data_IF_590274400374
#
_entry.id   IF_590274400374
#
_cell.length_a   1.000
_cell.length_b   1.000
_cell.length_c   1.000
_cell.angle_alpha   90.00
_cell.angle_beta   90.00
_cell.angle_gamma   90.00
#
_symmetry.space_group_name_H-M   'P 1'
#
loop_
_entity.id
_entity.type
_entity.pdbx_description
1 polymer ?
#
# COMPACT_ATOMS: atom_id res chain seq x y z
N UNK A 1 -0.68 -0.26 26.18
CA UNK A 1 -0.61 -1.07 24.88
C UNK A 1 -1.49 -2.22 23.99
N UNK A 2 -2.76 -2.17 24.57
CA UNK A 2 -3.56 -3.03 24.43
C UNK A 2 -4.50 -3.02 23.02
N UNK A 3 -4.04 -2.14 22.43
CA UNK A 3 -4.88 -1.71 21.18
C UNK A 3 -4.10 -2.77 19.50
N UNK A 4 -3.14 -3.03 20.16
CA UNK A 4 -2.37 -4.08 18.69
C UNK A 4 -2.99 -5.39 18.66
N UNK A 5 -3.07 -5.60 20.06
CA UNK A 5 -3.34 -7.29 20.15
C UNK A 5 -4.91 -6.96 19.99
N UNK A 6 -6.04 -6.11 20.45
CA UNK A 6 -7.27 -6.50 19.95
C UNK A 6 -7.30 -6.13 18.48
N UNK A 7 -7.07 -5.42 17.96
CA UNK A 7 -7.11 -4.93 16.33
C UNK A 7 -5.95 -5.63 15.32
N UNK A 8 -5.80 -6.52 16.22
CA UNK A 8 -4.55 -7.17 15.48
C UNK A 8 -4.94 -7.80 13.49
N UNK A 9 -5.89 -8.21 13.80
CA UNK A 9 -6.44 -8.69 12.66
C UNK A 9 -7.20 -7.77 11.45
N UNK A 10 -7.46 -6.29 11.94
CA UNK A 10 -7.72 -5.49 10.91
C UNK A 10 -6.21 -4.53 10.92
N UNK A 11 -5.73 -4.32 11.49
CA UNK A 11 -4.12 -4.13 11.17
C UNK A 11 -3.20 -4.93 10.34
N UNK A 12 -3.38 -6.31 10.54
CA UNK A 12 -3.07 -7.68 9.73
C UNK A 12 -3.20 -6.77 8.24
N UNK A 13 -4.94 -6.96 8.13
CA UNK A 13 -5.22 -6.61 6.77
C UNK A 13 -5.45 -5.07 6.12
N UNK A 14 -5.06 -4.47 6.89
CA UNK A 14 -4.19 -2.98 6.63
C UNK A 14 -2.82 -2.87 5.75
N UNK A 15 -2.27 -3.91 6.57
CA UNK A 15 -0.73 -3.91 6.68
C UNK A 15 -0.05 -4.88 5.20
N UNK A 16 -1.50 -5.97 5.07
CA UNK A 16 -1.08 -6.94 3.89
C UNK A 16 -1.91 -5.85 2.59
N UNK A 17 -2.96 -5.00 2.44
CA UNK A 17 -3.25 -4.06 1.48
C UNK A 17 -2.41 -2.81 1.35
N UNK A 18 -1.78 -2.52 2.00
CA UNK A 18 -0.51 -2.03 1.88
C UNK A 18 0.69 -2.53 1.27
N UNK A 19 1.36 -3.77 1.60
CA UNK A 19 1.46 -5.00 0.76
C UNK A 19 1.53 -4.77 -0.67
N UNK A 20 0.66 -5.12 -0.82
CA UNK A 20 0.13 -5.42 -2.14
C UNK A 20 -0.23 -4.11 -3.56
N UNK A 21 -0.41 -2.67 -2.72
CA UNK A 21 -0.03 -1.87 -2.99
C UNK A 21 1.06 -1.11 -4.00
N UNK A 22 2.17 -1.27 -2.53
CA UNK A 22 3.68 -1.66 -2.72
C UNK A 22 4.24 -2.10 -3.98
N UNK A 23 3.67 -3.65 -3.95
CA UNK A 23 4.23 -4.63 -4.91
C UNK A 23 3.52 -4.35 -6.18
N UNK A 24 2.05 -3.58 -6.37
CA UNK A 24 2.41 -3.01 -7.71
C UNK A 24 2.67 -1.88 -8.10
N UNK A 25 3.05 -1.20 -7.29
CA UNK A 25 4.13 0.16 -7.35
C UNK A 25 5.38 -0.21 -8.13
N UNK A 26 6.00 -1.15 -7.66
CA UNK A 26 7.05 -1.78 -8.25
C UNK A 26 7.29 -1.90 -9.69
N UNK A 27 6.39 -2.99 -10.18
CA UNK A 27 5.73 -3.53 -10.98
C UNK A 27 6.06 -2.22 -11.98
N UNK A 28 4.99 -1.51 -11.33
CA UNK A 28 4.90 0.15 -12.36
C UNK A 28 5.91 0.79 -12.61
N UNK A 29 6.98 0.37 -11.69
CA UNK A 29 8.26 1.04 -12.01
C UNK A 29 9.23 0.19 -12.79
N UNK A 30 8.46 -0.54 -12.89
CA UNK A 30 9.73 -1.48 -14.44
C UNK A 30 8.93 -1.65 -15.67
N UNK A 31 7.47 -0.99 -15.65
CA UNK A 31 7.16 -0.85 -16.87
C UNK A 31 6.61 0.43 -17.24
N UNK A 32 6.41 0.82 -18.51
CA UNK A 32 6.55 1.72 -19.44
C UNK A 32 4.98 2.46 -18.78
N UNK A 33 4.56 3.37 -17.55
CA UNK A 33 3.65 4.05 -17.16
C UNK A 33 3.47 5.07 -17.45
N UNK A 34 2.41 6.01 -17.38
CA UNK A 34 2.52 7.89 -17.29
C UNK A 34 2.61 7.66 -15.76
N UNK A 35 3.51 9.16 -15.93
CA UNK A 35 4.60 9.50 -14.32
C UNK A 35 3.28 9.49 -13.41
N UNK A 36 2.20 10.62 -13.78
CA UNK A 36 0.92 11.03 -13.55
C UNK A 36 0.37 9.57 -12.54
N UNK A 37 0.09 8.22 -13.31
CA UNK A 37 0.05 7.16 -12.35
C UNK A 37 0.81 6.52 -10.92
N UNK A 38 1.79 6.67 -11.39
CA UNK A 38 2.75 6.15 -10.95
C UNK A 38 2.68 7.18 -9.49
N UNK A 39 2.74 8.32 -9.58
CA UNK A 39 2.17 9.24 -8.51
C UNK A 39 1.10 9.38 -7.67
N UNK A 40 0.10 8.83 -8.23
CA UNK A 40 -1.14 9.05 -7.61
C UNK A 40 -1.43 7.41 -6.73
N UNK A 41 -0.06 6.37 -7.41
CA UNK A 41 -0.29 5.07 -6.92
C UNK A 41 0.18 5.16 -5.24
N UNK A 42 1.04 6.38 -5.26
CA UNK A 42 2.18 6.82 -4.36
C UNK A 42 1.04 7.37 -3.18
N UNK A 43 0.29 8.00 -3.79
CA UNK A 43 -0.78 8.65 -2.99
C UNK A 43 -1.27 7.89 -2.00
N UNK A 44 -1.58 6.81 -2.92
CA UNK A 44 -3.08 5.90 -2.55
C UNK A 44 -2.47 5.06 -1.26
N UNK A 45 -1.07 4.63 -1.48
CA UNK A 45 -0.28 3.93 -0.56
C UNK A 45 -0.45 5.00 0.90
N UNK A 46 -0.07 6.14 0.90
CA UNK A 46 0.32 7.46 2.15
C UNK A 46 -0.79 7.61 2.74
N UNK A 47 -1.96 7.34 1.85
CA UNK A 47 -3.56 7.17 2.49
C UNK A 47 -3.91 5.98 3.00
N UNK A 48 -3.16 5.23 3.02
CA UNK A 48 -3.90 4.11 3.30
C UNK A 48 -3.49 3.07 4.62
#
# INVERSE_FOLDING_TARGET
MSHTIRDKQKLKARTSKIQGQVIALKKMLDEPHECAAVLQQIAAIRGA
#
